data_IF_045243334496
#
_entry.id   IF_045243334496
#
_cell.length_a   1.000
_cell.length_b   1.000
_cell.length_c   1.000
_cell.angle_alpha   90.00
_cell.angle_beta   90.00
_cell.angle_gamma   90.00
#
_symmetry.space_group_name_H-M   'P 1'
#
loop_
_entity.id
_entity.type
_entity.pdbx_description
1 polymer ?
#
# COMPACT_ATOMS: atom_id res chain seq x y z
N UNK A 1 -59.35 -51.52 11.03
CA UNK A 1 -58.36 -50.91 9.62
C UNK A 1 -58.50 -49.27 10.03
N UNK A 2 -57.57 -48.52 10.76
CA UNK A 2 -57.38 -47.30 10.02
C UNK A 2 -55.75 -46.58 10.42
N UNK A 3 -55.37 -46.30 9.48
CA UNK A 3 -53.83 -46.16 9.26
C UNK A 3 -53.39 -44.94 9.83
N UNK A 4 -52.59 -44.92 10.64
CA UNK A 4 -51.16 -44.22 11.40
C UNK A 4 -50.55 -43.42 10.06
N UNK A 5 -50.99 -42.46 9.91
CA UNK A 5 -49.64 -41.57 8.82
C UNK A 5 -48.78 -40.93 9.70
N UNK A 6 -47.37 -41.43 9.89
CA UNK A 6 -46.19 -41.25 9.91
C UNK A 6 -45.99 -39.89 9.38
N UNK A 7 -45.81 -38.47 10.16
CA UNK A 7 -45.22 -37.33 9.30
C UNK A 7 -43.94 -37.82 9.71
N UNK A 8 -43.67 -38.16 8.34
CA UNK A 8 -42.28 -37.95 8.12
C UNK A 8 -41.43 -36.66 7.28
N UNK A 9 -41.42 -35.22 7.70
CA UNK A 9 -41.47 -34.42 7.46
C UNK A 9 -40.86 -33.30 7.89
N UNK A 10 -39.86 -33.51 8.77
CA UNK A 10 -38.68 -32.31 9.26
C UNK A 10 -37.22 -32.81 9.71
N UNK A 11 -36.51 -32.89 8.75
CA UNK A 11 -34.78 -32.37 8.35
C UNK A 11 -34.78 -31.29 8.90
N UNK A 12 -34.17 -30.91 9.92
CA UNK A 12 -33.23 -29.47 10.39
C UNK A 12 -32.35 -29.13 10.13
N UNK A 13 -32.03 -29.89 9.02
CA UNK A 13 -30.97 -29.90 7.62
C UNK A 13 -31.39 -29.16 6.62
N UNK A 14 -32.57 -28.11 6.75
CA UNK A 14 -32.44 -27.72 5.19
C UNK A 14 -31.80 -26.24 4.50
N UNK A 15 -31.14 -25.55 5.57
CA UNK A 15 -30.66 -24.75 5.65
C UNK A 15 -28.98 -24.82 6.00
N UNK A 16 -28.39 -25.92 6.02
CA UNK A 16 -27.03 -26.47 6.10
C UNK A 16 -26.42 -26.32 4.55
N UNK A 17 -26.65 -25.09 3.58
CA UNK A 17 -26.00 -24.92 2.27
C UNK A 17 -24.72 -24.81 2.81
N UNK A 18 -23.75 -26.03 2.51
CA UNK A 18 -22.20 -25.76 2.53
C UNK A 18 -22.10 -25.39 1.10
N UNK A 19 -22.05 -23.80 0.96
CA UNK A 19 -21.22 -22.59 0.93
C UNK A 19 -20.08 -23.23 -0.46
N UNK A 20 -20.12 -23.87 -1.56
CA UNK A 20 -19.43 -24.87 -2.04
C UNK A 20 -17.99 -23.38 -2.25
N UNK A 21 -17.22 -23.11 -2.06
CA UNK A 21 -15.70 -22.54 -2.18
C UNK A 21 -16.33 -22.42 -3.60
N UNK A 22 -15.62 -21.61 -4.04
CA UNK A 22 -15.30 -21.41 -5.64
C UNK A 22 -14.02 -22.03 -6.27
N UNK A 23 -12.96 -22.70 -4.83
CA UNK A 23 -11.85 -23.50 -5.22
C UNK A 23 -11.87 -24.49 -3.99
N UNK A 24 -11.93 -25.73 -3.86
CA UNK A 24 -12.26 -26.42 -2.88
C UNK A 24 -10.64 -26.04 -2.40
N UNK A 25 -10.63 -26.41 -1.22
CA UNK A 25 -9.41 -25.95 -0.09
C UNK A 25 -8.56 -27.53 -0.46
N UNK A 26 -9.06 -28.58 -0.74
CA UNK A 26 -8.01 -29.06 -1.28
C UNK A 26 -7.20 -29.49 -2.13
N UNK A 27 -7.40 -28.33 -3.36
CA UNK A 27 -7.39 -28.45 -4.89
C UNK A 27 -6.51 -27.27 -4.75
N UNK A 28 -6.39 -26.29 -3.24
CA UNK A 28 -5.37 -25.18 -2.98
C UNK A 28 -4.10 -25.86 -1.74
N UNK A 29 -4.81 -27.18 -1.78
CA UNK A 29 -3.58 -27.86 -0.63
C UNK A 29 -2.73 -28.24 -1.33
N UNK A 30 -1.18 -28.11 -0.84
CA UNK A 30 -0.28 -28.79 -1.33
C UNK A 30 0.54 -27.54 -1.88
N UNK A 31 2.16 -28.05 -2.56
CA UNK A 31 3.14 -26.47 -3.02
C UNK A 31 2.49 -26.27 -3.71
N UNK A 32 2.32 -26.83 -4.71
CA UNK A 32 1.32 -25.89 -5.76
C UNK A 32 0.36 -25.08 -5.66
N UNK A 33 -0.53 -24.91 -4.86
CA UNK A 33 -1.15 -24.24 -4.40
C UNK A 33 -1.37 -22.95 -3.52
N UNK A 34 -0.14 -23.10 -2.36
CA UNK A 34 0.48 -21.97 -1.90
C UNK A 34 1.03 -21.12 -2.64
N UNK A 35 1.31 -22.09 -3.83
CA UNK A 35 2.49 -20.94 -4.81
C UNK A 35 1.38 -20.24 -5.80
N UNK A 36 0.34 -20.65 -6.00
CA UNK A 36 -1.36 -20.11 -6.71
C UNK A 36 -1.22 -18.37 -5.71
N UNK A 37 -1.41 -19.33 -4.25
CA UNK A 37 -1.59 -18.15 -3.31
C UNK A 37 -1.07 -16.96 -3.10
N UNK A 38 0.32 -16.92 -3.06
CA UNK A 38 1.77 -16.49 -3.00
C UNK A 38 0.83 -14.91 -4.06
N UNK A 39 0.76 -15.57 -5.05
CA UNK A 39 0.45 -14.96 -6.88
C UNK A 39 -1.04 -13.82 -6.47
N UNK A 40 -1.55 -14.38 -5.68
CA UNK A 40 -2.88 -13.55 -5.65
C UNK A 40 -2.80 -12.95 -4.46
N UNK A 41 -2.14 -13.10 -3.43
CA UNK A 41 -1.60 -12.18 -2.43
C UNK A 41 -1.10 -10.77 -2.79
N UNK A 42 0.49 -11.26 -3.98
CA UNK A 42 0.76 -10.52 -4.30
C UNK A 42 0.31 -9.50 -5.21
N UNK A 43 -0.79 -10.21 -5.97
CA UNK A 43 -1.68 -9.04 -6.93
C UNK A 43 -2.75 -8.10 -6.56
N UNK A 44 -3.36 -9.09 -5.01
CA UNK A 44 -3.37 -7.80 -4.16
C UNK A 44 -3.34 -6.66 -3.58
N UNK A 45 -1.55 -6.78 -2.74
CA UNK A 45 -0.74 -5.72 -2.77
C UNK A 45 -0.43 -4.53 -4.17
N UNK A 46 -0.50 -5.66 -5.17
CA UNK A 46 -0.29 -4.23 -6.17
C UNK A 46 -1.27 -3.66 -6.65
N UNK A 47 -2.63 -4.22 -6.55
CA UNK A 47 -4.05 -3.22 -6.55
C UNK A 47 -4.03 -2.26 -5.50
N UNK A 48 -3.85 -2.78 -4.16
CA UNK A 48 -3.97 -1.44 -3.25
C UNK A 48 -2.95 -1.20 -3.21
N UNK A 49 -2.02 -0.79 -3.71
CA UNK A 49 -0.60 -0.10 -3.63
C UNK A 49 -0.72 0.96 -5.20
N UNK A 50 -0.38 0.13 -6.28
CA UNK A 50 -0.75 1.22 -7.60
C UNK A 50 -1.59 0.63 -8.41
N UNK A 51 -2.32 -0.07 -8.65
CA UNK A 51 -3.08 -0.96 -9.32
C UNK A 51 -4.58 -0.09 -9.53
N UNK A 52 -5.24 0.37 -8.33
CA UNK A 52 -6.58 1.05 -8.78
C UNK A 52 -5.95 2.96 -8.80
N UNK A 53 -7.10 3.73 -9.36
CA UNK A 53 -7.24 4.48 -9.35
C UNK A 53 -7.34 5.63 -8.17
N UNK A 54 -7.65 4.88 -6.83
CA UNK A 54 -7.84 5.73 -5.54
C UNK A 54 -6.38 4.96 -4.55
N UNK A 55 -5.42 3.63 -5.26
CA UNK A 55 -4.46 2.83 -4.35
C UNK A 55 -3.58 4.14 -3.62
N UNK A 56 -3.38 3.22 -2.87
CA UNK A 56 -2.04 4.10 -1.69
C UNK A 56 -1.32 4.82 -2.58
N UNK A 57 -0.76 4.78 -3.82
CA UNK A 57 -0.40 6.44 -4.33
C UNK A 57 -0.97 7.30 -4.31
N UNK A 58 -1.90 6.88 -5.06
CA UNK A 58 -2.78 8.10 -5.90
C UNK A 58 -3.50 8.66 -4.50
N UNK A 59 -4.17 8.20 -3.37
CA UNK A 59 -4.63 8.50 -2.22
C UNK A 59 -4.12 8.97 -1.47
N UNK A 60 -2.95 8.90 -1.35
CA UNK A 60 -1.34 9.27 -0.13
C UNK A 60 -1.23 10.67 -0.76
N UNK A 61 -0.84 10.78 -2.64
CA UNK A 61 -0.51 12.14 -3.28
C UNK A 61 -1.31 13.15 -3.49
N UNK A 62 -2.67 12.62 -3.26
CA UNK A 62 -3.70 13.50 -3.00
C UNK A 62 -4.34 14.26 -1.55
N UNK A 63 -3.49 13.26 -0.68
CA UNK A 63 -3.65 13.57 1.07
C UNK A 63 -1.75 14.69 0.98
N UNK A 64 -1.26 14.32 0.57
CA UNK A 64 0.20 15.17 0.69
C UNK A 64 0.35 16.18 0.13
N UNK A 65 -0.83 16.83 -1.34
CA UNK A 65 -0.96 17.93 -1.58
C UNK A 65 -0.09 17.85 -3.18
N UNK A 66 0.24 16.59 -3.88
CA UNK A 66 1.29 15.93 -4.64
C UNK A 66 0.62 16.09 -6.07
N UNK A 67 -0.52 15.68 -5.98
CA UNK A 67 -1.89 15.63 -6.56
C UNK A 67 -2.84 15.81 -6.62
N UNK A 68 -4.22 16.77 -7.04
CA UNK A 68 -4.81 17.35 -6.61
C UNK A 68 -6.50 16.76 -8.20
N UNK A 69 -7.44 16.08 -7.01
CA UNK A 69 -8.35 15.76 -7.85
C UNK A 69 -8.82 16.98 -8.70
N UNK A 70 -9.72 16.29 -9.84
CA UNK A 70 -10.52 16.95 -10.97
C UNK A 70 -12.06 16.64 -11.11
N UNK A 71 -11.88 15.55 -9.74
CA UNK A 71 -13.29 14.91 -10.11
C UNK A 71 -14.52 15.58 -9.80
N UNK A 72 -15.88 15.16 -9.83
CA UNK A 72 -17.29 15.31 -9.14
C UNK A 72 -17.24 14.69 -7.54
N UNK A 73 -16.57 13.87 -7.48
CA UNK A 73 -16.92 12.95 -6.43
C UNK A 73 -16.74 13.17 -4.90
N UNK A 74 -17.28 14.00 -3.58
CA UNK A 74 -17.11 14.62 -2.81
C UNK A 74 -15.83 14.00 -1.67
N UNK A 75 -15.75 12.39 -2.18
CA UNK A 75 -14.83 11.56 -1.42
C UNK A 75 -13.37 12.13 -1.69
N UNK A 76 -12.95 12.68 -2.79
CA UNK A 76 -12.10 12.42 -3.22
C UNK A 76 -11.44 13.95 -2.47
N UNK A 77 -12.07 14.71 -3.11
CA UNK A 77 -12.30 16.70 -2.37
C UNK A 77 -12.14 16.31 -0.72
N UNK A 78 -12.34 15.47 -0.18
CA UNK A 78 -12.80 15.51 1.33
C UNK A 78 -10.81 14.91 1.90
N UNK A 79 -10.33 14.05 0.85
CA UNK A 79 -9.48 13.35 1.23
C UNK A 79 -8.38 14.78 1.10
N UNK A 80 -8.48 15.22 0.18
CA UNK A 80 -6.99 16.42 -0.01
C UNK A 80 -7.84 17.64 1.18
N UNK A 81 -8.75 17.81 1.39
CA UNK A 81 -9.43 18.57 2.48
C UNK A 81 -9.25 17.83 4.10
N UNK A 82 -8.47 16.72 3.96
CA UNK A 82 -8.14 16.35 5.41
C UNK A 82 -9.97 16.49 5.93
N UNK A 83 -11.02 15.96 5.47
CA UNK A 83 -11.91 16.15 5.66
C UNK A 83 -12.36 14.34 5.72
N UNK A 84 -12.11 13.40 6.53
CA UNK A 84 -13.06 12.35 5.96
C UNK A 84 -14.25 12.52 6.76
N UNK A 85 -14.79 11.45 5.62
CA UNK A 85 -16.72 11.35 6.09
C UNK A 85 -16.28 9.67 6.32
N UNK A 86 -17.09 9.03 7.62
CA UNK A 86 -17.59 7.21 7.19
C UNK A 86 -18.15 7.51 5.96
N UNK A 87 -19.59 8.39 5.97
CA UNK A 87 -20.28 8.08 4.99
C UNK A 87 -19.63 8.06 3.32
N UNK A 88 -18.89 9.43 3.54
CA UNK A 88 -18.22 9.60 1.94
C UNK A 88 -16.70 9.00 1.68
N UNK A 89 -16.52 7.99 2.65
CA UNK A 89 -15.04 7.59 2.21
C UNK A 89 -14.19 6.75 1.66
N UNK A 90 -14.98 7.00 0.31
CA UNK A 90 -14.93 6.10 -0.97
C UNK A 90 -13.48 5.68 -0.80
N UNK A 91 -12.54 7.07 -1.62
CA UNK A 91 -11.59 6.32 -1.80
C UNK A 91 -10.45 5.93 -0.95
N UNK A 92 -10.48 6.84 0.56
CA UNK A 92 -9.90 6.29 1.67
C UNK A 92 -9.90 4.72 2.34
N UNK A 93 -11.63 4.58 2.12
CA UNK A 93 -12.02 3.05 2.76
C UNK A 93 -11.73 2.20 1.69
N UNK A 94 -11.95 1.93 -0.04
CA UNK A 94 -11.65 0.96 -0.43
C UNK A 94 -9.98 0.91 -0.70
N UNK A 95 -8.82 1.90 -0.12
CA UNK A 95 -7.41 2.01 -0.33
C UNK A 95 -7.72 1.03 1.40
N UNK A 96 -8.11 1.26 2.60
CA UNK A 96 -8.04 0.54 3.69
C UNK A 96 -8.06 -0.53 3.67
N UNK A 97 -9.35 -1.24 2.83
CA UNK A 97 -9.79 -2.17 2.60
C UNK A 97 -9.03 -3.21 1.75
N UNK A 98 -8.24 -2.67 0.64
CA UNK A 98 -7.74 -3.63 0.06
C UNK A 98 -5.94 -3.46 0.65
N UNK A 99 -5.79 -2.69 1.96
CA UNK A 99 -4.31 -2.99 2.13
C UNK A 99 -4.49 -3.63 3.38
N UNK A 100 -5.75 -4.27 4.04
CA UNK A 100 -5.71 -5.13 4.75
C UNK A 100 -6.21 -6.17 4.12
N UNK A 101 -6.46 -6.51 2.70
CA UNK A 101 -6.94 -7.80 2.75
C UNK A 101 -5.64 -8.47 2.08
N UNK A 102 -4.61 -7.10 1.71
CA UNK A 102 -3.41 -7.66 0.66
C UNK A 102 -2.52 -8.46 1.95
N UNK A 103 -2.56 -7.62 3.39
CA UNK A 103 -1.69 -7.80 4.98
C UNK A 103 -2.39 -8.95 4.92
N UNK A 104 -3.25 -9.21 5.22
CA UNK A 104 -3.81 -10.68 5.29
C UNK A 104 -3.84 -11.38 4.71
N UNK A 105 -3.80 -11.46 3.38
CA UNK A 105 -3.27 -12.44 2.81
C UNK A 105 -1.89 -12.72 2.38
N UNK A 106 -1.36 -11.92 2.55
CA UNK A 106 0.36 -12.16 3.17
C UNK A 106 0.32 -13.03 4.36
N UNK A 107 -0.15 -12.51 5.09
CA UNK A 107 -0.09 -13.54 6.40
C UNK A 107 -0.52 -15.01 6.47
N UNK A 108 -1.73 -15.08 5.71
CA UNK A 108 -2.45 -16.10 5.67
C UNK A 108 -1.28 -17.16 5.07
N UNK A 109 -0.93 -16.55 3.86
CA UNK A 109 0.06 -17.97 2.91
C UNK A 109 1.40 -17.93 3.35
N UNK A 110 1.98 -16.73 4.36
CA UNK A 110 3.13 -17.25 4.97
C UNK A 110 2.66 -18.15 5.90
N UNK A 111 1.70 -18.36 6.59
CA UNK A 111 1.81 -19.47 7.22
C UNK A 111 1.92 -20.91 6.79
N UNK A 112 1.09 -21.01 5.57
CA UNK A 112 0.58 -21.82 4.57
C UNK A 112 2.32 -22.26 4.01
N UNK A 113 2.90 -21.11 3.39
CA UNK A 113 4.34 -21.46 2.69
C UNK A 113 5.10 -22.77 3.91
N UNK A 114 5.24 -21.71 4.73
CA UNK A 114 6.03 -22.21 5.97
C UNK A 114 6.01 -23.75 6.08
N UNK A 115 4.48 -24.24 6.32
CA UNK A 115 4.29 -25.30 5.73
C UNK A 115 4.48 -26.38 5.16
N UNK A 116 4.78 -25.90 3.95
CA UNK A 116 4.39 -26.70 2.77
C UNK A 116 5.54 -26.72 2.21
N UNK A 117 6.53 -25.79 2.00
CA UNK A 117 7.64 -25.18 1.06
C UNK A 117 9.30 -26.26 1.85
N UNK A 118 9.28 -26.13 0.42
CA UNK A 118 11.24 -26.61 1.41
C UNK A 118 11.94 -25.65 1.69
N UNK A 119 12.94 -25.75 2.46
CA UNK A 119 14.11 -24.44 2.69
C UNK A 119 15.27 -24.05 1.82
N UNK A 120 14.77 -24.94 0.77
CA UNK A 120 16.24 -24.29 -0.12
C UNK A 120 16.10 -22.52 -0.43
N UNK A 121 17.18 -21.90 -1.03
CA UNK A 121 17.33 -20.62 -1.54
C UNK A 121 16.13 -20.11 -1.74
N UNK A 122 15.63 -20.69 -3.15
CA UNK A 122 14.43 -19.67 -4.20
C UNK A 122 13.43 -19.61 -3.03
N UNK A 123 12.57 -21.16 -2.25
CA UNK A 123 11.81 -20.81 -1.32
C UNK A 123 11.63 -19.75 -0.28
N UNK A 124 13.41 -19.71 0.71
CA UNK A 124 13.43 -18.40 1.38
C UNK A 124 13.57 -17.38 0.59
N UNK A 125 14.08 -17.33 -0.23
CA UNK A 125 13.32 -15.97 -1.27
C UNK A 125 12.50 -15.56 -1.54
N UNK A 126 11.62 -16.42 -1.83
CA UNK A 126 9.81 -16.20 -2.04
C UNK A 126 9.39 -15.55 -0.83
N UNK A 127 9.67 -16.39 0.28
CA UNK A 127 9.47 -16.21 1.66
C UNK A 127 9.23 -14.65 1.76
N UNK A 128 11.15 -14.27 1.79
CA UNK A 128 11.75 -12.93 2.36
C UNK A 128 10.62 -11.80 1.68
N UNK A 129 10.47 -12.24 0.16
CA UNK A 129 9.49 -11.24 -0.51
C UNK A 129 8.08 -11.16 0.36
N UNK A 130 7.28 -12.15 0.72
CA UNK A 130 6.30 -12.06 1.04
C UNK A 130 6.19 -11.44 2.48
N UNK A 131 7.20 -11.69 3.35
CA UNK A 131 7.80 -10.67 4.30
C UNK A 131 7.79 -9.48 4.38
N UNK A 132 8.82 -8.73 3.08
CA UNK A 132 8.78 -7.59 2.91
C UNK A 132 7.65 -7.17 2.44
N UNK A 133 6.50 -7.49 1.43
CA UNK A 133 5.66 -7.14 0.97
C UNK A 133 4.47 -6.59 2.46
N UNK A 134 4.66 -7.82 3.03
CA UNK A 134 3.86 -7.59 4.40
C UNK A 134 3.75 -6.20 5.13
N UNK A 135 5.62 -6.58 5.87
CA UNK A 135 6.15 -5.42 5.98
C UNK A 135 5.44 -4.29 5.28
N UNK A 136 5.83 -3.49 4.31
CA UNK A 136 5.51 -2.66 3.43
C UNK A 136 4.41 -2.12 3.94
N UNK A 137 3.03 -3.16 3.34
CA UNK A 137 1.58 -3.00 3.79
C UNK A 137 1.42 -2.51 5.21
N UNK A 138 2.19 -3.01 6.43
CA UNK A 138 2.06 -2.68 7.63
C UNK A 138 2.64 -1.37 7.98
N UNK A 139 3.59 -0.82 6.81
CA UNK A 139 4.39 0.42 7.04
C UNK A 139 3.31 1.18 6.02
N UNK A 140 2.51 1.05 4.92
CA UNK A 140 2.28 1.83 5.18
C UNK A 140 0.47 2.49 5.87
N UNK A 141 -0.26 1.26 6.89
CA UNK A 141 -1.53 2.01 7.45
C UNK A 141 -0.72 3.06 8.78
N UNK A 142 1.06 3.28 9.36
CA UNK A 142 0.86 3.82 10.13
C UNK A 142 1.29 5.18 9.60
N UNK A 143 1.50 5.08 8.39
CA UNK A 143 1.90 6.28 7.41
C UNK A 143 0.81 6.96 7.00
N UNK A 144 -0.42 6.55 6.38
CA UNK A 144 -1.06 6.76 5.73
C UNK A 144 -2.72 6.61 6.65
N UNK A 145 -2.83 6.24 7.92
CA UNK A 145 -3.58 6.19 8.79
C UNK A 145 -3.07 6.09 10.06
N UNK A 146 -2.13 6.49 10.37
CA UNK A 146 -1.46 6.39 11.65
C UNK A 146 -2.08 5.38 12.79
N UNK A 147 -2.73 5.70 13.54
CA UNK A 147 -3.37 4.74 15.20
C UNK A 147 -4.46 4.67 15.45
N UNK A 148 -4.82 3.35 16.03
CA UNK A 148 -6.03 2.80 15.52
C UNK A 148 -6.05 1.79 14.73
N UNK A 149 -5.42 1.03 13.59
CA UNK A 149 -5.55 0.18 13.02
C UNK A 149 -5.70 -1.25 13.35
N UNK A 150 -6.73 -1.92 13.74
CA UNK A 150 -6.33 -3.53 13.96
C UNK A 150 -6.11 -4.07 12.91
N UNK A 151 -5.19 -5.26 13.29
CA UNK A 151 -4.72 -6.33 12.37
C UNK A 151 -5.30 -7.48 12.69
N UNK A 152 -6.73 -8.25 12.08
CA UNK A 152 -7.25 -8.91 12.23
C UNK A 152 -6.58 -10.19 11.33
N UNK A 153 -6.80 -11.17 11.72
CA UNK A 153 -6.03 -12.59 10.67
C UNK A 153 -7.75 -13.90 10.88
N UNK A 154 -7.20 -14.76 9.91
CA UNK A 154 -7.93 -15.80 9.72
C UNK A 154 -7.38 -16.51 10.10
N UNK A 155 -7.91 -17.41 11.35
CA UNK A 155 -6.62 -18.31 12.00
C UNK A 155 -6.57 -19.96 10.87
N UNK A 156 -6.07 -20.73 11.21
CA UNK A 156 -6.12 -22.26 10.27
C UNK A 156 -7.26 -23.01 10.35
N UNK A 157 -8.56 -22.82 11.37
CA UNK A 157 -9.05 -23.48 11.58
C UNK A 157 -10.64 -22.70 11.03
N UNK A 158 -10.31 -21.51 10.31
CA UNK A 158 -11.29 -20.64 9.39
C UNK A 158 -12.16 -19.50 10.50
N UNK A 159 -11.61 -19.43 11.47
CA UNK A 159 -11.91 -18.53 12.28
C UNK A 159 -11.61 -16.88 12.32
N UNK A 160 -12.46 -15.84 12.59
CA UNK A 160 -11.91 -14.87 12.36
C UNK A 160 -10.61 -14.18 14.01
N UNK A 161 -9.72 -13.93 13.84
CA UNK A 161 -9.51 -13.61 15.28
C UNK A 161 -8.92 -12.23 14.72
N UNK A 162 -9.76 -11.54 15.89
CA UNK A 162 -10.07 -9.90 15.28
C UNK A 162 -8.81 -9.33 16.10
N UNK A 163 -7.76 -8.42 15.70
CA UNK A 163 -7.03 -7.60 16.27
C UNK A 163 -7.26 -6.35 16.73
N UNK A 164 -6.45 -6.18 18.38
CA UNK A 164 -6.94 -4.86 18.83
C UNK A 164 -6.54 -3.24 18.13
N UNK A 165 -7.36 -2.55 17.92
CA UNK A 165 -6.36 -1.00 17.94
C UNK A 165 -4.86 -0.87 17.91
N UNK A 166 -4.07 -0.68 17.64
CA UNK A 166 -2.52 -0.49 17.74
C UNK A 166 -2.52 1.07 17.72
N UNK A 167 -1.67 1.73 18.32
CA UNK A 167 -0.90 2.81 18.08
C UNK A 167 0.00 2.49 16.87
N UNK A 168 0.17 3.84 16.65
CA UNK A 168 1.47 4.12 15.55
C UNK A 168 2.77 3.26 15.89
N UNK A 169 3.62 3.69 16.88
CA UNK A 169 4.50 2.85 17.22
C UNK A 169 4.76 1.33 17.50
N UNK A 170 3.17 0.90 17.51
CA UNK A 170 3.14 -0.59 17.52
C UNK A 170 2.85 -0.79 16.40
N UNK A 171 2.43 -0.47 15.23
CA UNK A 171 1.95 -0.67 13.61
C UNK A 171 3.69 -0.74 13.35
N UNK A 172 4.54 0.32 13.27
CA UNK A 172 6.06 0.31 13.31
C UNK A 172 6.96 -0.65 13.13
N UNK A 173 6.49 -1.36 15.26
CA UNK A 173 7.52 -2.45 15.52
C UNK A 173 7.13 -3.98 15.56
N UNK A 174 5.64 -3.83 14.43
CA UNK A 174 5.14 -5.30 13.57
C UNK A 174 6.04 -4.95 12.01
N UNK A 175 5.75 -3.93 11.44
CA UNK A 175 6.37 -3.59 10.26
C UNK A 175 7.93 -4.06 10.19
N UNK A 176 8.54 -3.68 11.11
CA UNK A 176 9.95 -3.70 12.08
C UNK A 176 10.44 -5.44 11.93
N UNK A 177 9.22 -5.44 12.63
CA UNK A 177 9.27 -7.45 12.72
C UNK A 177 9.05 -8.29 11.48
N UNK A 178 8.51 -7.71 10.79
CA UNK A 178 8.36 -8.63 9.14
C UNK A 178 9.48 -8.12 8.18
N UNK A 179 9.99 -6.69 8.48
CA UNK A 179 11.56 -6.50 7.67
C UNK A 179 12.25 -7.16 8.49
N UNK A 180 12.83 -7.37 9.54
CA UNK A 180 13.65 -8.44 10.12
C UNK A 180 13.61 -9.84 9.98
N UNK A 181 12.20 -10.28 9.98
CA UNK A 181 11.82 -11.61 9.35
C UNK A 181 12.48 -11.71 7.67
N UNK A 182 11.76 -11.13 6.86
CA UNK A 182 12.26 -11.15 5.45
C UNK A 182 13.98 -11.25 5.35
N UNK A 183 14.72 -10.30 6.03
CA UNK A 183 16.40 -9.99 6.11
C UNK A 183 16.96 -11.57 6.67
N UNK A 184 15.95 -11.93 7.67
CA UNK A 184 16.48 -13.50 8.07
C UNK A 184 16.46 -14.89 6.55
N UNK A 185 15.05 -14.47 5.66
CA UNK A 185 14.93 -15.76 4.92
C UNK A 185 15.57 -15.17 3.54
N UNK A 186 15.78 -13.67 3.13
CA UNK A 186 16.77 -13.31 2.30
C UNK A 186 18.08 -14.27 2.10
N UNK A 187 18.12 -14.89 0.71
CA UNK A 187 19.74 -15.11 0.18
C UNK A 187 19.80 -14.87 -0.78
N UNK A 188 19.49 -14.21 -1.66
CA UNK A 188 19.55 -13.41 -2.97
C UNK A 188 19.82 -11.83 -2.70
N UNK A 189 20.64 -10.79 -2.84
CA UNK A 189 20.83 -9.60 -2.75
C UNK A 189 19.39 -8.74 -3.44
N UNK A 190 18.28 -9.02 -4.43
CA UNK A 190 17.70 -8.49 -4.65
C UNK A 190 16.64 -8.24 -3.45
N UNK A 191 16.17 -9.86 -2.42
CA UNK A 191 14.93 -9.48 -1.64
C UNK A 191 15.67 -8.87 -0.04
N UNK A 192 17.48 -8.88 -0.14
CA UNK A 192 17.76 -8.28 0.93
C UNK A 192 17.52 -6.95 0.76
N UNK A 193 18.04 -6.53 -0.34
CA UNK A 193 17.70 -5.04 -0.78
C UNK A 193 16.58 -4.48 -0.79
N UNK A 194 15.38 -5.36 -1.01
CA UNK A 194 13.91 -5.07 -0.83
C UNK A 194 13.84 -4.82 0.62
N UNK A 195 14.15 -5.66 1.61
CA UNK A 195 13.89 -5.79 2.87
C UNK A 195 14.38 -4.30 3.67
N UNK A 196 16.02 -4.45 3.29
CA UNK A 196 16.33 -2.79 4.10
C UNK A 196 15.78 -2.39 3.57
N UNK A 197 15.89 -1.52 2.33
CA UNK A 197 14.84 -0.34 1.94
C UNK A 197 13.65 -0.59 3.04
N UNK A 198 12.84 -1.25 3.28
CA UNK A 198 11.49 -1.59 4.00
C UNK A 198 11.76 -1.08 5.46
N UNK A 199 12.90 -1.89 5.69
CA UNK A 199 13.51 -1.64 7.45
C UNK A 199 14.16 -0.46 7.25
N UNK A 200 14.41 0.29 6.32
CA UNK A 200 15.07 1.85 6.83
C UNK A 200 14.03 2.88 6.61
N UNK A 201 13.08 2.37 6.15
CA UNK A 201 11.71 3.18 5.54
C UNK A 201 10.79 3.30 7.20
N UNK A 202 10.21 2.31 7.80
CA UNK A 202 10.25 2.13 9.12
C UNK A 202 10.99 3.06 10.07
N UNK A 203 12.19 2.57 10.34
CA UNK A 203 13.40 3.79 10.96
C UNK A 203 13.31 5.02 10.75
N UNK A 204 13.27 5.44 9.59
CA UNK A 204 13.61 6.77 9.26
C UNK A 204 11.47 7.47 9.71
N UNK A 205 10.97 6.75 9.76
CA UNK A 205 9.49 7.13 10.09
C UNK A 205 9.40 7.23 11.91
N UNK A 206 10.36 6.44 12.94
CA UNK A 206 10.57 6.52 13.94
C UNK A 206 11.62 7.68 14.22
N UNK A 207 12.33 8.63 13.29
CA UNK A 207 13.53 9.21 13.39
C UNK A 207 14.20 8.63 13.65
N UNK A 208 14.90 7.95 13.62
CA UNK A 208 16.12 6.86 14.02
C UNK A 208 16.95 6.87 12.49
N UNK A 209 17.45 8.30 12.27
CA UNK A 209 17.93 8.82 10.96
C UNK A 209 19.14 7.47 10.60
N UNK A 210 20.00 7.78 11.63
CA UNK A 210 21.21 6.74 11.40
C UNK A 210 21.33 5.65 11.81
N UNK A 211 19.95 4.84 12.07
CA UNK A 211 19.61 3.62 11.64
C UNK A 211 19.35 3.18 10.09
N UNK A 212 18.50 3.93 9.63
CA UNK A 212 17.77 3.89 8.43
C UNK A 212 19.26 4.14 7.37
N UNK A 213 19.75 5.24 7.26
CA UNK A 213 21.33 4.97 6.54
C UNK A 213 21.81 3.81 6.54
N UNK A 214 22.00 2.95 7.54
CA UNK A 214 23.33 2.23 8.29
C UNK A 214 22.22 0.65 7.35
N UNK A 215 21.03 0.91 7.07
CA UNK A 215 20.05 -0.24 7.13
C UNK A 215 20.45 -0.43 5.09
N UNK A 216 20.46 0.74 4.86
CA UNK A 216 20.55 0.53 3.08
C UNK A 216 22.14 1.00 2.62
N UNK A 217 23.24 0.81 3.64
CA UNK A 217 24.01 1.62 3.51
C UNK A 217 25.06 0.14 2.12
N UNK A 218 24.52 -1.50 2.08
CA UNK A 218 24.74 -1.89 1.35
C UNK A 218 23.66 -2.28 -0.06
N UNK A 219 22.99 -1.28 0.28
CA UNK A 219 21.51 -1.25 -1.42
C UNK A 219 22.37 -0.44 -3.02
N UNK A 220 22.37 -0.87 -3.35
CA UNK A 220 23.17 -0.68 -5.00
C UNK A 220 21.98 0.71 -5.26
N UNK A 221 22.18 1.63 -5.42
CA UNK A 221 21.67 3.16 -5.91
C UNK A 221 21.33 2.83 -7.11
N UNK A 222 21.28 1.54 -8.18
CA UNK A 222 20.78 1.09 -8.80
C UNK A 222 19.44 0.24 -8.78
N UNK A 223 19.18 -0.28 -7.58
CA UNK A 223 18.51 -1.09 -7.11
C UNK A 223 17.36 -0.62 -7.08
N UNK A 224 16.09 -1.44 -7.90
CA UNK A 224 14.79 -0.89 -7.84
C UNK A 224 13.85 -2.50 -7.50
N UNK A 225 12.94 -2.27 -6.78
CA UNK A 225 11.78 -3.15 -6.74
C UNK A 225 10.90 -2.96 -7.20
N UNK A 226 10.70 -3.11 -8.75
CA UNK A 226 9.60 -2.78 -9.58
C UNK A 226 8.00 -4.29 -9.52
N UNK A 227 6.62 -3.10 -9.24
CA UNK A 227 5.85 -3.83 -9.77
C UNK A 227 4.98 -3.05 -11.00
N UNK A 228 4.95 -5.28 -11.63
CA UNK A 228 4.54 -4.83 -13.12
C UNK A 228 3.07 -5.05 -12.93
N UNK A 229 2.83 -4.05 -14.59
CA UNK A 229 1.21 -4.00 -14.59
C UNK A 229 1.51 -4.58 -16.44
N UNK A 230 -0.09 -4.43 -16.39
CA UNK A 230 -0.24 -5.20 -17.55
C UNK A 230 -1.97 -4.73 -18.00
N UNK A 231 -2.60 -4.98 -18.87
CA UNK A 231 -3.83 -4.88 -19.87
C UNK A 231 -4.38 -6.21 -20.25
N UNK A 232 -3.91 -7.26 -19.87
CA UNK A 232 -4.49 -8.22 -19.69
C UNK A 232 -5.77 -8.54 -19.25
N UNK A 233 -5.99 -7.82 -18.18
CA UNK A 233 -7.04 -7.33 -17.28
C UNK A 233 -7.32 -6.35 -16.49
N UNK A 234 -8.48 -5.26 -16.44
CA UNK A 234 -8.80 -4.45 -15.76
C UNK A 234 -7.68 -4.41 -14.31
N UNK A 235 -7.73 -5.67 -13.60
CA UNK A 235 -7.33 -5.87 -11.85
C UNK A 235 -5.66 -5.34 -12.49
N UNK A 236 -5.09 -5.83 -13.49
CA UNK A 236 -3.75 -5.62 -13.66
C UNK A 236 -2.84 -4.08 -14.17
N UNK A 237 -4.00 -3.28 -14.75
CA UNK A 237 -3.97 -2.18 -14.77
C UNK A 237 -2.93 -1.19 -14.10
N UNK A 238 -2.37 0.04 -13.86
CA UNK A 238 -1.91 0.67 -13.85
C UNK A 238 -2.34 1.91 -13.70
N UNK A 239 -3.13 2.02 -11.90
CA UNK A 239 -4.15 2.71 -11.54
C UNK A 239 -3.27 4.13 -11.57
N UNK A 240 -2.42 4.41 -11.33
CA UNK A 240 -1.74 6.34 -11.45
C UNK A 240 -2.09 6.22 -12.49
N UNK A 241 -1.67 5.63 -13.39
CA UNK A 241 -1.84 5.88 -15.09
C UNK A 241 -3.28 6.34 -15.36
N UNK A 242 -4.30 5.04 -14.63
CA UNK A 242 -5.94 5.53 -14.91
C UNK A 242 -6.01 6.76 -14.08
N UNK A 243 -5.48 6.94 -12.88
CA UNK A 243 -5.92 8.61 -12.31
C UNK A 243 -5.51 9.23 -13.03
N UNK A 244 -4.26 9.42 -13.23
CA UNK A 244 -3.98 11.10 -14.04
C UNK A 244 -3.43 11.04 -15.25
N UNK A 245 -3.50 10.60 -16.23
CA UNK A 245 -2.95 10.56 -17.77
C UNK A 245 -4.10 10.36 -18.56
N UNK A 246 -5.06 9.52 -18.41
CA UNK A 246 -5.96 9.59 -19.86
C UNK A 246 -7.19 11.16 -19.80
N UNK A 247 -7.41 11.50 -21.16
CA UNK A 247 -8.56 12.43 -20.95
C UNK A 247 -9.56 12.03 -19.80
N UNK A 248 -10.09 13.20 -19.45
CA UNK A 248 -11.35 12.70 -18.29
C UNK A 248 -10.37 11.80 -16.92
N UNK A 249 -9.16 12.39 -16.46
CA UNK A 249 -8.49 12.23 -15.72
C UNK A 249 -9.12 12.48 -14.49
N UNK A 250 -9.15 11.55 -13.05
CA UNK A 250 -9.51 12.80 -11.85
C UNK A 250 -8.97 12.74 -11.16
N UNK A 251 -7.56 13.00 -11.54
CA UNK A 251 -6.65 13.43 -10.47
C UNK A 251 -5.18 13.63 -11.97
N UNK A 252 -4.87 15.26 -11.39
CA UNK A 252 -3.78 15.80 -12.15
C UNK A 252 -2.60 16.04 -10.88
N UNK A 253 -1.45 16.54 -11.14
CA UNK A 253 -0.49 17.28 -10.72
C UNK A 253 -0.54 18.46 -10.13
N UNK A 254 -0.64 18.55 -8.92
CA UNK A 254 -0.63 20.00 -8.27
C UNK A 254 0.08 20.93 -7.56
N UNK A 255 0.43 22.29 -7.72
CA UNK A 255 1.54 22.80 -7.66
C UNK A 255 1.04 23.50 -6.61
N UNK A 256 1.71 24.18 -5.28
CA UNK A 256 1.54 24.86 -4.09
C UNK A 256 0.43 25.16 -3.59
N UNK A 257 -0.04 23.83 -3.65
CA UNK A 257 -1.36 23.27 -2.99
C UNK A 257 -1.06 23.62 -1.05
N UNK A 258 -1.85 24.24 -0.32
CA UNK A 258 -2.05 24.40 1.17
C UNK A 258 -0.75 24.89 1.28
N UNK A 259 -0.09 25.78 1.17
CA UNK A 259 0.47 27.20 1.97
C UNK A 259 2.52 26.55 1.82
N UNK A 260 2.62 24.91 1.74
CA UNK A 260 3.61 24.04 1.69
C UNK A 260 3.81 23.29 0.75
N UNK A 261 2.91 23.04 0.28
CA UNK A 261 2.97 22.50 -1.32
C UNK A 261 3.89 22.37 -2.10
N UNK A 262 4.64 21.22 -2.50
CA UNK A 262 5.62 21.71 -3.40
C UNK A 262 5.07 22.14 -4.90
N UNK A 263 6.35 22.83 -5.32
CA UNK A 263 5.85 22.95 -6.60
C UNK A 263 6.51 22.36 -7.84
N UNK A 264 5.67 20.80 -8.28
CA UNK A 264 6.12 20.07 -9.15
C UNK A 264 6.33 20.04 -10.51
N UNK A 265 5.46 21.82 -11.20
CA UNK A 265 5.30 21.83 -12.35
C UNK A 265 6.37 23.08 -12.79
N UNK A 266 7.72 22.80 -12.36
CA UNK A 266 8.46 23.94 -12.55
C UNK A 266 8.96 23.82 -13.73
N UNK A 267 10.32 24.73 -14.44
CA UNK A 267 11.04 25.08 -15.47
C UNK A 267 12.38 25.30 -14.68
N UNK A 268 13.63 24.78 -14.99
CA UNK A 268 13.60 23.37 -15.97
C UNK A 268 12.57 22.20 -14.99
N UNK A 269 12.35 21.28 -15.79
CA UNK A 269 11.27 20.32 -14.94
C UNK A 269 11.74 19.62 -13.78
N UNK A 270 11.21 19.39 -13.03
CA UNK A 270 11.82 18.48 -11.49
C UNK A 270 11.74 16.97 -12.03
N UNK A 271 12.80 16.35 -12.08
CA UNK A 271 13.01 14.83 -12.23
C UNK A 271 12.65 14.40 -11.57
N UNK A 272 11.35 14.41 -10.56
CA UNK A 272 10.92 13.62 -9.43
C UNK A 272 9.34 13.27 -10.23
N UNK A 273 8.95 13.95 -10.97
CA UNK A 273 7.79 14.12 -11.58
C UNK A 273 7.89 14.83 -13.27
N UNK A 274 8.05 14.36 -13.65
CA UNK A 274 8.74 14.95 -14.90
C UNK A 274 6.97 15.31 -16.03
N UNK A 275 7.18 16.06 -16.63
CA UNK A 275 5.46 16.45 -17.52
C UNK A 275 5.86 17.24 -18.38
N UNK A 276 4.78 17.13 -19.50
CA UNK A 276 4.80 18.20 -20.45
C UNK A 276 3.64 19.04 -20.66
N UNK A 277 3.53 19.92 -21.29
CA UNK A 277 2.39 20.81 -21.83
C UNK A 277 1.23 19.98 -22.13
N UNK A 278 -0.34 20.25 -21.65
CA UNK A 278 -1.37 19.34 -22.61
C UNK A 278 -2.63 20.40 -23.15
N UNK A 279 -3.41 19.44 -23.66
CA UNK A 279 -4.95 20.13 -23.85
C UNK A 279 -5.47 18.96 -23.32
N UNK A 280 -5.15 18.42 -22.31
CA UNK A 280 -6.22 17.60 -21.79
C UNK A 280 -7.09 18.48 -20.40
N UNK A 281 -8.38 17.67 -20.58
CA UNK A 281 -9.53 17.98 -19.84
C UNK A 281 -9.41 16.86 -18.96
N UNK A 282 -10.02 17.37 -17.29
CA UNK A 282 -10.20 16.47 -16.31
C UNK A 282 -11.91 16.23 -16.30
N UNK A 283 -11.97 15.05 -15.31
CA UNK A 283 -12.99 14.63 -15.03
C UNK A 283 -14.45 15.62 -14.96
N UNK A 284 -13.76 16.59 -13.93
CA UNK A 284 -14.99 17.32 -13.96
C UNK A 284 -15.64 18.39 -15.54
N UNK A 285 -14.66 18.22 -16.50
CA UNK A 285 -15.46 18.96 -17.24
C UNK A 285 -15.30 20.30 -17.30
N UNK A 286 -14.20 20.98 -16.58
CA UNK A 286 -13.54 22.28 -16.21
C UNK A 286 -12.50 22.77 -15.83
N UNK A 287 -12.03 21.72 -15.26
CA UNK A 287 -10.18 22.07 -15.67
C UNK A 287 -9.83 21.15 -17.24
N UNK A 288 -9.10 22.58 -17.50
CA UNK A 288 -8.22 22.52 -18.40
C UNK A 288 -6.85 22.57 -18.91
N UNK A 289 -6.33 22.54 -19.70
CA UNK A 289 -5.10 22.53 -20.19
C UNK A 289 -4.05 21.78 -19.30
N UNK A 290 -4.52 20.37 -17.82
CA UNK A 290 -3.64 19.55 -17.63
C UNK A 290 -2.62 19.37 -17.96
N UNK A 291 -1.01 19.58 -17.32
CA UNK A 291 -0.36 18.61 -17.54
C UNK A 291 -0.29 17.26 -17.81
N UNK A 292 0.42 16.62 -18.67
CA UNK A 292 0.55 15.29 -18.74
C UNK A 292 1.73 14.90 -17.85
N UNK A 293 1.85 13.97 -17.02
CA UNK A 293 2.84 13.13 -16.24
C UNK A 293 3.29 12.33 -17.02
N UNK A 294 4.79 12.30 -17.07
CA UNK A 294 5.30 11.66 -18.13
C UNK A 294 6.14 10.13 -17.28
N UNK A 295 5.87 9.87 -16.25
CA UNK A 295 6.83 9.03 -15.12
C UNK A 295 6.01 7.39 -15.27
N UNK A 296 4.56 7.84 -15.52
CA UNK A 296 3.71 6.55 -15.98
C UNK A 296 3.33 6.87 -17.21
N UNK A 297 3.21 6.24 -18.15
CA UNK A 297 2.86 6.99 -19.37
C UNK A 297 1.98 5.61 -20.27
N UNK A 298 1.99 4.47 -19.87
CA UNK A 298 0.90 3.72 -20.02
C UNK A 298 0.18 2.94 -19.09
N UNK A 299 -1.04 2.16 -19.37
CA UNK A 299 -1.53 1.53 -19.08
C UNK A 299 -0.52 0.04 -18.22
N UNK A 300 0.03 -0.16 -18.68
CA UNK A 300 1.19 -1.34 -18.22
C UNK A 300 2.38 -0.50 -17.57
N UNK A 301 2.66 0.81 -18.05
CA UNK A 301 3.72 1.51 -16.97
C UNK A 301 4.09 0.89 -15.62
N UNK A 302 5.02 0.40 -15.73
CA UNK A 302 5.53 -0.36 -14.20
C UNK A 302 5.68 0.92 -13.09
N UNK A 303 4.99 0.44 -11.90
CA UNK A 303 5.49 1.34 -10.24
C UNK A 303 6.56 0.43 -9.79
N UNK A 304 7.73 1.55 -9.13
CA UNK A 304 8.46 1.39 -8.16
C UNK A 304 8.14 1.47 -6.57
N UNK A 305 8.44 0.45 -6.01
CA UNK A 305 7.97 -0.18 -4.73
C UNK A 305 9.06 0.37 -3.69
N UNK A 306 10.38 0.31 -4.08
CA UNK A 306 11.52 0.76 -3.37
C UNK A 306 12.86 0.57 -4.14
N UNK A 307 13.49 2.08 -3.87
CA UNK A 307 14.83 2.16 -4.41
C UNK A 307 15.70 2.90 -3.30
N UNK A 308 16.68 3.08 -3.58
CA UNK A 308 17.92 3.80 -3.19
C UNK A 308 18.09 5.59 -4.19
N UNK A 309 17.14 6.72 -4.05
CA UNK A 309 18.42 7.28 -4.64
C UNK A 309 18.87 8.64 -3.96
N UNK A 310 20.10 8.32 -4.50
CA UNK A 310 21.43 9.69 -3.80
C UNK A 310 20.19 10.83 -4.14
N UNK A 311 19.50 12.11 -3.15
CA UNK A 311 19.21 12.96 -3.42
C UNK A 311 20.48 14.06 -3.95
N UNK A 312 20.49 14.52 -5.34
CA UNK A 312 21.49 15.49 -5.81
C UNK A 312 21.72 16.39 -4.69
N UNK A 313 23.09 16.80 -4.50
CA UNK A 313 23.18 18.03 -3.56
C UNK A 313 22.77 18.97 -3.75
N UNK A 314 22.06 19.53 -4.62
CA UNK A 314 21.54 20.80 -5.75
C UNK A 314 20.97 21.77 -4.87
N UNK A 315 19.83 20.95 -4.10
CA UNK A 315 19.41 21.88 -2.28
C UNK A 315 19.62 21.18 -1.41
N UNK A 316 20.87 21.80 -0.56
CA UNK A 316 20.51 21.87 0.73
C UNK A 316 19.37 22.97 0.77
N UNK A 317 18.34 22.94 2.00
CA UNK A 317 18.07 23.40 3.10
C UNK A 317 18.69 24.53 3.08
N UNK A 318 18.96 25.91 3.45
CA UNK A 318 20.12 26.90 3.72
C UNK A 318 19.59 25.90 5.62
N UNK A 319 20.96 25.96 5.98
CA UNK A 319 20.50 25.85 7.32
C UNK A 319 20.25 27.11 8.69
N UNK A 320 19.00 27.09 8.89
CA UNK A 320 18.77 28.57 9.44
C UNK A 320 19.60 28.35 10.71
N UNK A 321 20.44 29.24 10.80
CA UNK A 321 20.93 29.69 11.99
C UNK A 321 20.40 29.44 13.37
N UNK A 322 20.85 28.25 14.58
CA UNK A 322 20.10 28.09 15.37
C UNK A 322 20.60 29.46 16.46
N UNK A 323 19.18 30.28 16.59
CA UNK A 323 18.95 31.28 17.48
C UNK A 323 18.42 30.75 19.17
N UNK A 324 19.50 31.10 19.61
CA UNK A 324 20.09 30.57 21.06
C UNK A 324 18.57 31.04 21.91
N UNK A 325 18.74 29.38 22.77
CA UNK A 325 17.87 29.26 23.76
C UNK A 325 17.25 29.98 24.62
N UNK A 326 16.10 30.76 24.70
CA UNK A 326 15.22 30.99 25.96
C UNK A 326 13.98 29.54 26.19
N UNK A 327 14.52 29.47 27.34
CA UNK A 327 14.06 28.55 28.28
C UNK A 327 12.71 29.09 29.63
N UNK A 328 11.47 28.20 29.03
CA UNK A 328 11.10 28.08 30.19
C UNK A 328 9.86 27.47 29.69
N UNK A 329 9.47 26.56 30.72
CA UNK A 329 8.85 25.12 30.57
C UNK A 329 6.98 25.58 31.05
N UNK A 330 5.93 24.52 30.09
CA UNK A 330 5.16 23.76 30.75
C UNK A 330 4.17 22.88 29.46
N UNK A 331 3.93 21.58 29.52
CA UNK A 331 3.15 20.72 28.92
C UNK A 331 1.36 21.48 28.44
N UNK A 332 1.65 21.32 27.23
CA UNK A 332 -0.04 20.22 26.95
C UNK A 332 0.29 19.92 25.30
N UNK A 333 -0.66 18.17 25.54
CA UNK A 333 -0.31 17.46 24.19
C UNK A 333 -1.19 18.49 23.12
N UNK A 334 -0.57 17.59 21.90
CA UNK A 334 -1.24 18.88 20.89
C UNK A 334 -2.23 17.62 20.83
N UNK A 335 -4.06 18.03 21.16
CA UNK A 335 -5.11 17.52 20.38
C UNK A 335 -5.93 18.06 19.39
N UNK A 336 -5.82 18.12 18.30
CA UNK A 336 -6.65 18.06 17.15
C UNK A 336 -5.99 17.41 15.92
N UNK A 337 -6.58 16.37 15.55
CA UNK A 337 -6.94 15.89 14.08
C UNK A 337 -7.99 17.02 13.22
#
# INVERSE_FOLDING_TARGET
MAAALSAAGCSSDLLTVATPDVIAESAIGGSLGVTTLRNGAMQDFIVAYSGTQDGFIVATGNLGDEIQTTDTFADRYNTDARNASELLGGAINSTYNQLQLARAGMASVIEKWIAVKPTNSAAKDSLAEMYAIRGFTETFFAEGYCSGVPFSKVAANGDFVFGDPLTTAQVYTRASASMDSALANATGATYRSLASIGKARVLLDQGQYAAAATAVSAVPTSFKYILSHSIATTRQNNGIWNASYPAGSRYNVGTKEGTNGIDYLVTPVDPRVPWTPSTRTGFDGTSRNLPRQEKYTAQAAPAVLADVSKRGSSRRRPASTPRAADLRPTGTPCSRC
#
